data_IF_901693617210
#
_entry.id   IF_901693617210
#
_cell.length_a   1.000
_cell.length_b   1.000
_cell.length_c   1.000
_cell.angle_alpha   90.00
_cell.angle_beta   90.00
_cell.angle_gamma   90.00
#
_symmetry.space_group_name_H-M   'P 1'
#
loop_
_entity.id
_entity.type
_entity.pdbx_description
1 polymer ?
#
# COMPACT_ATOMS: atom_id res chain seq x y z
N UNK A 1 1.39 -6.69 34.39
CA UNK A 1 0.25 -7.93 34.14
C UNK A 1 1.31 -9.33 35.05
N UNK A 2 0.14 -9.30 35.79
CA UNK A 2 0.49 -10.89 36.28
C UNK A 2 0.28 -12.09 35.42
N UNK A 3 0.98 -12.96 35.97
CA UNK A 3 0.30 -14.44 35.08
C UNK A 3 -1.11 -15.11 35.51
N UNK A 4 -2.05 -14.48 36.29
CA UNK A 4 -3.47 -14.57 35.74
C UNK A 4 -3.93 -14.07 34.79
N UNK A 5 -3.70 -12.96 34.86
CA UNK A 5 -3.78 -12.03 33.83
C UNK A 5 -3.35 -12.29 32.30
N UNK A 6 -2.01 -12.66 32.34
CA UNK A 6 -1.74 -13.24 31.10
C UNK A 6 -2.61 -14.74 30.40
N UNK A 7 -2.66 -15.47 31.33
CA UNK A 7 -3.95 -16.82 31.41
C UNK A 7 -4.75 -16.08 30.40
N UNK A 8 -5.89 -15.28 31.08
CA UNK A 8 -7.44 -14.70 31.17
C UNK A 8 -7.03 -14.27 29.65
N UNK A 9 -6.15 -13.20 29.58
CA UNK A 9 -5.86 -12.42 28.21
C UNK A 9 -5.86 -13.87 27.16
N UNK A 10 -5.11 -14.70 27.50
CA UNK A 10 -4.77 -15.59 26.10
C UNK A 10 -5.95 -16.31 25.85
N UNK A 11 -6.57 -16.71 27.20
CA UNK A 11 -8.00 -17.79 26.77
C UNK A 11 -8.81 -16.90 26.18
N UNK A 12 -9.10 -15.49 26.48
CA UNK A 12 -9.76 -15.20 25.46
C UNK A 12 -9.86 -14.91 24.05
N UNK A 13 -8.32 -14.95 24.32
CA UNK A 13 -7.99 -14.67 22.45
C UNK A 13 -7.86 -15.65 22.11
N UNK A 14 -7.95 -16.88 22.13
CA UNK A 14 -7.73 -18.22 21.47
C UNK A 14 -9.32 -18.53 21.39
N UNK A 15 -9.99 -17.90 22.56
CA UNK A 15 -11.82 -18.55 22.17
C UNK A 15 -12.64 -17.47 21.06
N UNK A 16 -11.79 -16.51 20.47
CA UNK A 16 -12.24 -15.24 19.34
C UNK A 16 -12.45 -14.47 20.28
N UNK A 17 -12.65 -14.09 21.16
CA UNK A 17 -13.49 -13.00 22.46
C UNK A 17 -12.19 -11.20 22.27
N UNK A 18 -12.26 -11.36 21.00
CA UNK A 18 -11.21 -9.88 21.03
C UNK A 18 -11.86 -9.04 21.68
N UNK A 19 -12.88 -8.50 21.37
CA UNK A 19 -13.52 -7.22 22.01
C UNK A 19 -13.02 -7.07 24.00
N UNK A 20 -13.89 -8.52 24.14
CA UNK A 20 -13.73 -8.86 25.72
C UNK A 20 -12.08 -8.87 25.52
N UNK A 21 -11.11 -9.40 25.80
CA UNK A 21 -9.52 -9.23 25.35
C UNK A 21 -9.45 -8.16 25.67
N UNK A 22 -9.86 -7.19 24.49
CA UNK A 22 -9.38 -5.56 24.55
C UNK A 22 -10.00 -4.76 25.76
N UNK A 23 -11.23 -5.23 26.41
CA UNK A 23 -11.65 -4.10 27.41
C UNK A 23 -11.04 -5.02 28.63
N UNK A 24 -10.52 -5.90 28.90
CA UNK A 24 -9.79 -6.89 29.64
C UNK A 24 -8.59 -5.85 29.64
N UNK A 25 -7.58 -5.84 28.53
CA UNK A 25 -6.49 -5.36 28.66
C UNK A 25 -6.41 -4.09 28.86
N UNK A 26 -7.74 -3.10 28.60
CA UNK A 26 -7.67 -1.22 28.45
C UNK A 26 -7.76 -1.37 30.15
N UNK A 27 -8.89 -1.90 31.04
CA UNK A 27 -8.57 -1.83 32.29
C UNK A 27 -7.30 -2.19 33.54
N UNK A 28 -6.41 -2.91 32.82
CA UNK A 28 -5.24 -3.39 33.24
C UNK A 28 -4.51 -1.91 32.86
N UNK A 29 -4.34 -1.47 31.84
CA UNK A 29 -3.84 -0.36 31.30
C UNK A 29 -4.27 0.87 31.95
N UNK A 30 -5.28 0.99 32.20
CA UNK A 30 -5.46 2.26 33.28
C UNK A 30 -4.72 2.01 34.60
N UNK A 31 -5.01 0.96 35.26
CA UNK A 31 -3.92 1.18 36.75
C UNK A 31 -2.73 0.74 36.59
N UNK A 32 -2.09 0.59 35.38
CA UNK A 32 -1.01 0.73 34.85
C UNK A 32 -0.49 0.83 33.42
N UNK A 33 -0.49 1.98 32.85
CA UNK A 33 -0.37 2.63 31.95
C UNK A 33 1.01 2.60 31.06
N UNK A 34 1.94 2.18 31.78
CA UNK A 34 3.08 1.94 31.26
C UNK A 34 3.76 0.36 30.99
N UNK A 35 2.57 -0.68 31.36
CA UNK A 35 2.70 -1.76 30.93
C UNK A 35 2.62 -2.28 29.38
N UNK A 36 3.86 -2.42 29.31
CA UNK A 36 4.01 -3.28 28.01
C UNK A 36 4.03 -4.11 27.55
N UNK A 37 3.24 -4.99 28.19
CA UNK A 37 2.50 -6.69 27.61
C UNK A 37 1.38 -6.00 27.38
N UNK A 38 0.82 -5.74 28.65
CA UNK A 38 -0.77 -5.19 28.31
C UNK A 38 -0.48 -4.04 26.67
N UNK A 39 0.24 -3.32 26.60
CA UNK A 39 -0.30 -2.69 25.75
C UNK A 39 -0.13 -3.16 24.32
N UNK A 40 1.08 -4.24 24.02
CA UNK A 40 0.78 -5.29 23.07
C UNK A 40 -0.44 -6.23 22.96
N UNK A 41 -0.53 -6.67 23.79
CA UNK A 41 -1.45 -7.23 24.04
C UNK A 41 -3.18 -6.60 23.90
N UNK A 42 -3.00 -5.31 23.85
CA UNK A 42 -4.59 -4.49 23.34
C UNK A 42 -4.07 -4.25 22.70
N UNK A 43 -3.24 -4.08 22.06
CA UNK A 43 -2.94 -3.17 19.87
C UNK A 43 -3.45 -5.28 19.26
N UNK A 44 -2.97 -6.03 20.19
CA UNK A 44 -3.20 -7.45 18.93
C UNK A 44 -4.56 -7.73 19.07
N UNK A 45 -5.07 -7.31 20.24
CA UNK A 45 -6.42 -7.62 20.33
C UNK A 45 -7.35 -7.11 19.70
N UNK A 46 -7.17 -5.44 19.46
CA UNK A 46 -7.73 -4.38 18.42
C UNK A 46 -7.19 -5.09 16.86
N UNK A 47 -6.07 -5.45 16.49
CA UNK A 47 -5.39 -5.58 15.22
C UNK A 47 -6.90 -7.22 14.97
N UNK A 48 -7.18 -8.04 15.89
CA UNK A 48 -7.88 -9.29 15.38
C UNK A 48 -9.33 -8.65 15.36
N UNK A 49 -9.53 -8.02 16.28
CA UNK A 49 -11.10 -8.14 16.23
C UNK A 49 -11.37 -6.73 14.69
N UNK A 50 -10.55 -6.04 14.47
CA UNK A 50 -10.27 -4.60 13.33
C UNK A 50 -10.37 -6.03 12.31
N UNK A 51 -9.40 -6.71 12.05
CA UNK A 51 -9.64 -7.70 10.91
C UNK A 51 -11.07 -8.75 10.84
N UNK A 52 -11.47 -8.67 11.78
CA UNK A 52 -12.61 -9.70 11.54
C UNK A 52 -14.13 -9.17 11.24
N UNK A 53 -14.21 -7.89 11.92
CA UNK A 53 -14.60 -6.86 11.35
C UNK A 53 -15.02 -5.87 10.50
N UNK A 54 -13.50 -6.00 9.95
CA UNK A 54 -13.19 -5.32 9.08
C UNK A 54 -13.12 -3.50 9.14
N UNK A 55 -12.67 -3.59 10.68
CA UNK A 55 -12.96 -2.04 11.25
C UNK A 55 -11.57 -1.11 10.79
N UNK A 56 -11.19 -0.73 10.22
CA UNK A 56 -9.97 0.14 9.64
C UNK A 56 -9.42 1.27 10.82
N UNK A 57 -10.69 2.09 11.67
CA UNK A 57 -10.32 2.64 12.59
C UNK A 57 -9.90 2.09 14.18
N UNK A 58 -9.98 0.59 13.96
CA UNK A 58 -9.46 0.00 15.63
C UNK A 58 -8.09 -0.51 15.26
N UNK A 59 -8.05 -0.82 13.78
CA UNK A 59 -6.46 -1.15 13.17
C UNK A 59 -5.30 0.11 13.07
N UNK A 60 -6.14 1.48 12.66
CA UNK A 60 -5.31 2.70 13.18
C UNK A 60 -4.59 2.42 14.08
N UNK A 61 -6.31 2.54 15.23
CA UNK A 61 -5.95 2.50 16.76
C UNK A 61 -4.57 1.53 17.12
N UNK A 62 -4.49 0.82 16.98
CA UNK A 62 -3.54 -0.35 17.25
C UNK A 62 -2.32 -0.26 16.62
N UNK A 63 -2.37 0.40 15.36
CA UNK A 63 -1.09 0.94 14.81
C UNK A 63 -0.52 2.21 15.76
N UNK A 64 -0.96 2.87 16.27
CA UNK A 64 -0.84 4.04 17.10
C UNK A 64 -0.42 3.68 18.09
N UNK A 65 -0.68 2.45 18.68
CA UNK A 65 -0.41 2.17 20.37
C UNK A 65 0.91 1.35 20.48
N UNK A 66 1.21 0.68 19.33
CA UNK A 66 2.44 -0.17 18.62
C UNK A 66 3.74 0.99 18.34
N UNK A 67 3.76 2.08 17.71
CA UNK A 67 4.00 3.08 18.01
C UNK A 67 4.57 3.90 19.46
N UNK A 68 3.87 4.53 20.12
CA UNK A 68 4.08 4.83 21.01
C UNK A 68 4.84 4.05 21.75
N UNK A 69 4.80 2.20 21.77
CA UNK A 69 5.17 1.21 22.59
C UNK A 69 6.81 1.34 22.01
N UNK A 70 6.77 1.40 20.71
CA UNK A 70 7.86 1.31 20.16
C UNK A 70 8.90 2.53 20.60
N UNK A 71 8.55 3.66 20.45
CA UNK A 71 9.23 4.97 21.12
C UNK A 71 9.35 4.91 22.51
N UNK A 72 8.08 3.96 23.47
CA UNK A 72 8.68 4.06 24.80
C UNK A 72 10.10 3.05 25.32
N UNK A 73 9.83 2.01 24.17
CA UNK A 73 10.80 0.79 24.32
C UNK A 73 10.98 0.47 22.98
N UNK A 74 12.22 0.90 22.15
CA UNK A 74 12.91 0.51 20.84
C UNK A 74 13.35 -0.46 20.86
N UNK A 75 13.38 -1.82 21.74
CA UNK A 75 14.01 -2.95 21.38
C UNK A 75 12.87 -3.72 21.67
N UNK A 76 12.01 -3.68 21.79
CA UNK A 76 10.51 -4.56 21.94
C UNK A 76 10.55 -5.27 20.57
N UNK A 77 10.75 -6.08 20.07
CA UNK A 77 11.21 -7.06 18.63
C UNK A 77 9.24 -6.98 18.50
N UNK A 78 8.72 -7.42 19.42
CA UNK A 78 6.90 -7.70 19.26
C UNK A 78 6.29 -7.16 19.33
N UNK A 79 6.25 -5.46 19.13
CA UNK A 79 5.70 -4.52 18.96
C UNK A 79 6.02 -3.97 17.55
N UNK A 80 7.66 -4.30 16.92
CA UNK A 80 7.68 -3.82 15.62
C UNK A 80 7.05 -4.51 14.87
N UNK A 81 7.20 -6.52 15.02
CA UNK A 81 6.55 -7.17 14.38
C UNK A 81 5.17 -7.18 13.69
N UNK A 82 4.27 -6.88 15.18
CA UNK A 82 3.25 -6.55 15.03
C UNK A 82 2.83 -5.12 13.42
N UNK A 83 3.87 -4.03 14.06
CA UNK A 83 3.75 -3.03 13.78
C UNK A 83 3.78 -3.50 11.98
N UNK A 84 4.95 -3.92 11.48
CA UNK A 84 4.84 -4.43 10.18
C UNK A 84 4.02 -5.36 9.42
N UNK A 85 3.34 -6.68 10.35
CA UNK A 85 2.28 -6.57 9.61
C UNK A 85 1.25 -6.26 9.67
N UNK A 86 0.75 -5.10 10.83
CA UNK A 86 -0.33 -3.97 10.59
C UNK A 86 -0.04 -3.32 9.11
N UNK A 87 0.95 -3.16 8.98
CA UNK A 87 1.42 -1.97 7.98
C UNK A 87 1.51 -2.50 6.39
N UNK A 88 1.73 -3.89 6.67
CA UNK A 88 1.39 -4.64 5.21
C UNK A 88 -0.14 -4.69 4.95
N UNK A 89 -1.21 -4.97 6.39
CA UNK A 89 -2.82 -4.75 5.67
C UNK A 89 -2.89 -3.47 5.61
N UNK A 90 -2.53 -2.18 6.36
CA UNK A 90 -3.13 -0.98 5.59
C UNK A 90 -2.75 -0.16 4.81
N UNK A 91 -1.71 -1.21 4.01
CA UNK A 91 -0.90 -0.84 2.80
C UNK A 91 0.17 0.53 2.72
N UNK A 92 0.57 0.45 3.97
CA UNK A 92 1.34 1.62 4.69
C UNK A 92 3.36 0.99 4.62
N UNK A 93 3.34 -0.15 4.16
CA UNK A 93 4.86 -0.42 4.10
C UNK A 93 5.87 0.64 3.71
N UNK A 94 5.59 1.88 2.20
CA UNK A 94 6.27 2.59 1.98
C UNK A 94 6.42 3.58 3.24
N UNK A 95 5.78 4.03 4.09
CA UNK A 95 5.42 4.63 5.59
C UNK A 95 6.88 4.39 6.68
N UNK A 96 6.46 2.90 6.96
CA UNK A 96 7.02 2.15 7.68
C UNK A 96 8.57 1.50 6.95
N UNK A 97 8.84 1.46 5.66
CA UNK A 97 10.06 1.54 5.15
C UNK A 97 10.58 2.57 5.70
N UNK A 98 10.01 4.21 4.89
CA UNK A 98 10.78 5.15 5.38
C UNK A 98 11.12 5.23 6.77
N UNK A 99 10.25 5.03 7.76
CA UNK A 99 10.48 5.80 9.25
C UNK A 99 11.82 4.39 9.98
N UNK A 100 11.85 3.41 9.58
CA UNK A 100 13.02 2.53 9.88
C UNK A 100 14.78 3.46 8.88
N UNK A 101 14.07 3.57 7.79
CA UNK A 101 15.57 3.85 7.34
C UNK A 101 15.82 5.70 7.83
N UNK A 102 15.25 6.45 8.51
CA UNK A 102 15.27 7.63 9.36
C UNK A 102 16.06 7.38 10.45
N UNK A 103 15.24 5.86 10.88
CA UNK A 103 15.97 5.95 12.22
C UNK A 103 17.04 5.13 12.10
N UNK A 104 17.38 4.43 11.12
CA UNK A 104 18.98 3.54 11.16
C UNK A 104 19.90 4.59 10.86
N UNK A 105 19.52 6.00 10.35
CA UNK A 105 20.27 7.18 10.29
C UNK A 105 20.72 8.01 11.27
N UNK A 106 19.60 7.86 12.01
CA UNK A 106 19.70 8.80 13.87
C UNK A 106 20.61 7.80 14.44
N UNK A 107 20.08 6.56 14.75
CA UNK A 107 20.62 5.24 15.36
C UNK A 107 21.66 4.24 14.77
N UNK A 108 22.70 4.41 14.11
CA UNK A 108 22.90 3.34 13.27
C UNK A 108 23.63 1.92 14.20
N UNK A 109 23.72 2.12 15.00
CA UNK A 109 24.51 1.24 15.92
C UNK A 109 23.18 0.02 16.83
N UNK A 110 21.70 0.26 16.03
CA UNK A 110 20.38 -0.45 17.29
C UNK A 110 20.47 -1.33 15.41
N UNK A 111 20.80 -2.51 15.64
CA UNK A 111 20.47 -3.58 15.04
C UNK A 111 19.20 -3.79 14.47
N UNK A 112 18.14 -3.57 15.62
CA UNK A 112 17.00 -4.10 15.66
C UNK A 112 16.04 -3.09 14.50
N UNK A 113 16.56 -1.63 14.37
CA UNK A 113 15.99 -1.45 13.22
C UNK A 113 16.07 -1.67 11.42
N UNK A 114 17.45 -2.43 11.51
CA UNK A 114 18.11 -2.85 10.29
C UNK A 114 17.81 -4.32 10.29
N UNK A 115 16.91 -5.35 11.48
CA UNK A 115 16.19 -6.22 10.92
C UNK A 115 15.04 -5.94 10.75
N UNK A 116 14.31 -4.93 11.36
CA UNK A 116 13.04 -4.80 11.11
C UNK A 116 12.74 -3.82 9.39
N UNK A 117 14.28 -3.33 9.36
CA UNK A 117 13.69 -2.86 7.54
C UNK A 117 14.51 -3.77 6.51
N UNK A 118 14.80 -5.18 6.85
CA UNK A 118 14.96 -6.35 6.19
C UNK A 118 13.42 -7.13 6.55
N UNK A 119 12.96 -7.17 7.79
CA UNK A 119 11.50 -8.41 7.29
C UNK A 119 10.66 -7.24 6.32
N UNK A 120 10.81 -5.45 6.94
CA UNK A 120 9.49 -5.05 5.58
C UNK A 120 10.08 -4.89 4.06
N UNK A 121 11.08 -5.43 3.77
CA UNK A 121 11.44 -5.50 2.29
C UNK A 121 11.27 -7.00 2.14
N UNK A 122 11.41 -7.90 2.87
CA UNK A 122 11.09 -9.56 2.41
C UNK A 122 9.48 -9.50 2.87
N UNK A 123 8.61 -8.76 3.36
CA UNK A 123 7.14 -9.07 3.18
C UNK A 123 6.92 -8.54 2.11
N UNK A 124 7.36 -7.04 1.54
CA UNK A 124 7.02 -6.15 0.30
C UNK A 124 7.43 -7.36 -0.58
N UNK A 125 8.52 -8.08 -0.79
CA UNK A 125 9.12 -9.00 -1.90
C UNK A 125 7.92 -10.39 -2.11
N UNK A 126 7.37 -10.66 -1.05
CA UNK A 126 6.52 -12.01 -1.11
C UNK A 126 4.78 -11.20 -1.44
N UNK A 127 4.83 -10.15 -1.33
CA UNK A 127 3.56 -9.75 -1.83
C UNK A 127 3.29 -8.81 -3.10
N UNK A 128 4.71 -8.90 -3.64
CA UNK A 128 4.34 -8.49 -5.03
C UNK A 128 4.09 -10.07 -5.23
N UNK A 129 3.12 -9.92 -6.38
CA UNK A 129 2.89 -11.11 -7.24
C UNK A 129 3.95 -11.52 -7.61
N UNK A 130 4.60 -12.45 -7.32
CA UNK A 130 5.31 -13.64 -8.08
C UNK A 130 4.33 -13.46 -9.85
N UNK A 131 4.65 -12.30 -10.17
CA UNK A 131 4.36 -12.27 -11.92
C UNK A 131 5.59 -13.61 -12.65
N UNK A 132 4.21 -14.00 -12.55
CA UNK A 132 4.91 -15.26 -13.98
C UNK A 132 5.46 -14.29 -14.50
N UNK A 133 6.38 -14.46 -15.43
CA UNK A 133 7.06 -14.37 -17.22
C UNK A 133 5.80 -14.62 -17.50
N UNK A 134 4.54 -14.30 -17.73
CA UNK A 134 3.28 -13.52 -18.65
C UNK A 134 3.78 -12.29 -19.00
N UNK A 135 4.51 -12.16 -20.43
CA UNK A 135 4.94 -10.54 -20.62
C UNK A 135 3.47 -9.87 -21.00
N UNK A 136 3.58 -9.35 -19.94
CA UNK A 136 2.95 -7.70 -19.83
C UNK A 136 3.52 -7.12 -21.13
N UNK A 137 3.39 -7.02 -22.19
CA UNK A 137 3.90 -6.34 -23.05
C UNK A 137 3.87 -4.98 -22.61
N UNK A 138 4.87 -4.57 -22.18
CA UNK A 138 5.10 -3.42 -22.04
C UNK A 138 4.88 -2.41 -23.50
N UNK A 139 4.22 -2.29 -23.85
CA UNK A 139 3.43 -1.04 -24.27
C UNK A 139 4.77 0.16 -24.08
N UNK A 140 5.92 -0.14 -25.24
CA UNK A 140 6.80 0.66 -24.72
C UNK A 140 7.15 1.79 -24.61
N UNK A 141 7.07 2.67 -23.21
CA UNK A 141 7.12 3.91 -23.16
C UNK A 141 7.57 4.96 -24.87
N UNK A 142 8.16 4.01 -25.33
CA UNK A 142 8.56 4.84 -26.77
C UNK A 142 7.55 4.44 -27.71
N UNK A 143 6.50 3.78 -27.72
CA UNK A 143 5.10 3.63 -28.56
C UNK A 143 4.38 4.25 -28.44
N UNK A 144 4.14 4.30 -26.76
CA UNK A 144 3.49 6.05 -26.70
C UNK A 144 3.92 7.14 -27.49
N UNK A 145 5.31 7.21 -26.86
CA UNK A 145 6.12 8.77 -27.53
C UNK A 145 6.28 8.55 -29.00
N UNK A 146 6.12 7.88 -29.71
CA UNK A 146 6.18 7.45 -31.12
C UNK A 146 4.56 8.19 -31.81
N UNK A 147 3.68 7.35 -31.16
CA UNK A 147 2.22 7.83 -31.22
C UNK A 147 2.02 8.89 -31.50
N UNK A 148 2.22 9.70 -30.33
CA UNK A 148 2.05 11.27 -30.27
C UNK A 148 3.20 11.86 -31.13
N UNK A 149 4.29 11.46 -31.56
CA UNK A 149 4.86 12.83 -32.79
C UNK A 149 4.18 12.39 -33.76
N UNK A 150 3.57 11.47 -34.20
CA UNK A 150 2.72 10.60 -35.27
C UNK A 150 1.50 11.56 -35.45
N UNK A 151 0.52 11.95 -34.45
CA UNK A 151 -0.30 12.65 -34.42
C UNK A 151 0.04 14.17 -34.28
N UNK A 152 0.79 14.74 -34.05
CA UNK A 152 1.65 15.97 -33.95
C UNK A 152 2.04 16.22 -35.66
N UNK A 153 2.72 15.20 -36.78
CA UNK A 153 3.37 15.56 -37.47
C UNK A 153 2.23 15.84 -38.52
N UNK A 154 0.85 14.71 -38.12
CA UNK A 154 -0.47 14.47 -38.77
C UNK A 154 -1.35 16.28 -38.84
N UNK A 155 -0.82 16.88 -37.72
CA UNK A 155 -1.74 17.91 -37.45
C UNK A 155 -0.98 19.11 -38.32
N UNK A 156 0.17 18.69 -38.28
CA UNK A 156 1.02 19.82 -38.69
C UNK A 156 0.64 20.01 -40.03
N UNK A 157 0.57 18.68 -40.64
CA UNK A 157 0.62 18.27 -42.18
C UNK A 157 -0.99 18.99 -42.23
N UNK A 158 -2.01 19.09 -41.61
CA UNK A 158 -3.36 19.02 -41.44
C UNK A 158 -3.39 20.89 -41.65
N UNK A 159 -2.78 21.77 -40.77
CA UNK A 159 -2.75 22.76 -41.07
C UNK A 159 -1.92 23.78 -42.03
N UNK A 160 -0.46 22.53 -42.81
CA UNK A 160 -0.04 23.18 -43.76
C UNK A 160 -0.87 22.77 -45.02
N UNK A 161 -1.90 21.86 -45.31
CA UNK A 161 -2.63 21.54 -46.47
C UNK A 161 -4.12 22.67 -46.34
N UNK A 162 -4.56 23.26 -45.25
CA UNK A 162 -5.25 24.15 -45.41
C UNK A 162 -4.13 25.58 -46.20
N UNK A 163 -3.19 25.63 -45.41
CA UNK A 163 -2.67 27.21 -46.05
C UNK A 163 -1.96 26.99 -47.27
N UNK A 164 -1.72 26.09 -47.80
CA UNK A 164 -1.17 25.91 -49.40
C UNK A 164 -1.63 25.17 -49.98
N UNK A 165 -2.30 25.91 -51.47
CA UNK A 165 -3.07 25.19 -52.47
C UNK A 165 -2.60 23.91 -52.91
N UNK A 166 -1.34 23.96 -53.21
CA UNK A 166 -0.75 22.63 -53.76
C UNK A 166 -0.89 21.05 -53.25
N UNK A 167 -0.80 21.38 -51.65
CA UNK A 167 -0.67 20.43 -50.34
C UNK A 167 -2.55 20.12 -50.10
N UNK A 168 -3.10 20.60 -50.90
CA UNK A 168 -4.66 20.34 -50.43
C UNK A 168 -4.93 18.84 -50.98
N UNK A 169 -3.95 18.50 -51.64
CA UNK A 169 -4.30 16.63 -51.70
C UNK A 169 -3.80 16.04 -50.38
N UNK A 170 -3.46 16.66 -49.52
CA UNK A 170 -2.71 15.92 -48.60
C UNK A 170 -3.48 15.90 -47.23
N UNK A 171 -4.77 16.89 -47.47
CA UNK A 171 -5.90 17.01 -46.41
C UNK A 171 -6.91 15.68 -46.03
N UNK A 172 -7.31 15.52 -47.19
CA UNK A 172 -8.50 14.36 -46.91
C UNK A 172 -7.69 12.75 -46.25
N UNK A 173 -6.26 12.39 -46.43
CA UNK A 173 -5.49 11.74 -45.74
C UNK A 173 -5.38 12.04 -44.12
N UNK A 174 -5.20 13.05 -43.67
CA UNK A 174 -4.46 13.42 -42.75
C UNK A 174 -5.72 13.54 -41.37
N UNK A 175 -7.08 13.74 -42.33
CA UNK A 175 -8.01 13.83 -41.73
C UNK A 175 -9.02 12.27 -41.17
N UNK A 176 -8.80 11.60 -42.17
CA UNK A 176 -9.40 10.09 -41.91
C UNK A 176 -8.39 9.45 -41.51
N UNK A 177 -7.00 9.83 -41.02
CA UNK A 177 -6.25 9.18 -39.99
C UNK A 177 -6.24 9.87 -38.80
N UNK A 178 -7.01 11.22 -38.63
CA UNK A 178 -7.04 11.78 -37.12
C UNK A 178 -8.20 10.91 -36.48
N UNK A 179 -9.53 11.16 -37.20
CA UNK A 179 -11.07 10.80 -36.81
C UNK A 179 -10.58 8.93 -36.50
N UNK A 180 -9.93 8.13 -37.40
CA UNK A 180 -9.23 6.79 -37.22
C UNK A 180 -8.74 6.67 -35.50
N UNK A 181 -7.78 7.83 -35.59
CA UNK A 181 -7.40 7.41 -34.17
C UNK A 181 -8.12 7.60 -32.74
N UNK A 182 -8.70 9.01 -33.04
CA UNK A 182 -9.55 9.14 -32.34
C UNK A 182 -11.02 7.71 -31.65
N UNK A 183 -11.43 7.53 -32.72
CA UNK A 183 -12.44 5.86 -33.16
C UNK A 183 -11.95 5.38 -32.16
N UNK A 184 -10.45 4.84 -32.68
CA UNK A 184 -9.74 3.24 -31.79
C UNK A 184 -9.66 3.90 -30.36
N UNK A 185 -9.14 5.34 -29.63
CA UNK A 185 -8.59 5.55 -28.28
C UNK A 185 -10.98 5.00 -27.41
N UNK A 186 -11.79 6.09 -28.56
CA UNK A 186 -12.80 5.57 -28.02
C UNK A 186 -13.76 4.20 -27.78
N UNK A 187 -13.05 3.82 -28.55
CA UNK A 187 -13.78 1.94 -28.81
C UNK A 187 -12.74 1.12 -27.44
N UNK A 188 -11.14 1.62 -27.21
CA UNK A 188 -10.56 0.97 -26.31
C UNK A 188 -11.29 1.35 -25.17
N UNK A 189 -11.41 2.64 -24.79
CA UNK A 189 -11.92 3.20 -23.64
C UNK A 189 -13.40 2.60 -23.51
N UNK A 190 -14.35 2.61 -24.39
CA UNK A 190 -15.63 1.63 -23.71
C UNK A 190 -15.40 0.16 -23.98
N UNK A 191 -14.51 -0.70 -24.12
CA UNK A 191 -14.03 -2.06 -23.94
C UNK A 191 -13.49 -2.19 -22.26
N UNK A 192 -12.44 -1.04 -22.53
CA UNK A 192 -11.99 -1.10 -20.99
C UNK A 192 -12.97 -1.03 -19.89
N UNK A 193 -13.78 -0.59 -20.06
CA UNK A 193 -14.72 -0.33 -18.69
C UNK A 193 -15.74 -1.30 -18.32
N UNK A 194 -15.67 -2.13 -18.75
CA UNK A 194 -16.08 -4.00 -18.48
C UNK A 194 -14.98 -5.11 -17.99
N UNK A 195 -14.25 -4.00 -17.61
CA UNK A 195 -13.05 -4.89 -16.65
C UNK A 195 -12.41 -4.33 -15.46
N UNK A 196 -13.03 -3.61 -14.78
CA UNK A 196 -12.90 -3.63 -13.38
C UNK A 196 -14.17 -3.95 -12.54
N UNK A 197 -14.32 -4.44 -12.23
CA UNK A 197 -15.04 -4.90 -10.83
C UNK A 197 -14.27 -6.61 -10.63
N UNK A 198 -13.81 -6.40 -9.18
CA UNK A 198 -13.31 -7.06 -8.77
C UNK A 198 -11.44 -6.70 -8.31
#
# INVERSE_FOLDING_TARGET
MNAGEIQHTKFLRESGLYNEAAQFLLKILKQNPSDKLAKLGYAQALVKEGLKENLISLLMRAEKVLFDLIKDDFSFGQAHDELIFLSHYLNHMGSISKYYHEKIMQYPDREIYQECLKKVSATAMLTIPKTGLGAKKKKSFIVGIIGYLYVMLACVGLVLSLSAPKLRKLLMPSVIFIVVFIGKGFYEYLKGSKKTQW
#
